data_IF_564408912444
#
_entry.id   IF_564408912444
#
_cell.length_a   1.000
_cell.length_b   1.000
_cell.length_c   1.000
_cell.angle_alpha   90.00
_cell.angle_beta   90.00
_cell.angle_gamma   90.00
#
_symmetry.space_group_name_H-M   'P 1'
#
loop_
_entity.id
_entity.type
_entity.pdbx_description
1 polymer ?
#
# COMPACT_ATOMS: atom_id res chain seq x y z
N UNK A 1 10.86 15.11 -12.46
CA UNK A 1 9.85 16.28 -13.76
C UNK A 1 8.22 15.90 -13.74
N UNK A 2 8.08 17.18 -13.20
CA UNK A 2 6.64 16.53 -12.83
C UNK A 2 5.69 16.58 -14.17
N UNK A 3 5.85 14.58 -14.79
CA UNK A 3 5.33 14.37 -15.71
C UNK A 3 3.88 14.52 -15.61
N UNK A 4 3.04 15.63 -16.45
CA UNK A 4 1.64 15.88 -17.10
C UNK A 4 0.99 15.33 -15.94
N UNK A 5 0.08 16.36 -14.71
CA UNK A 5 -0.61 16.31 -14.04
C UNK A 5 -1.73 15.31 -15.22
N UNK A 6 -2.11 14.15 -14.38
CA UNK A 6 -3.52 13.84 -14.68
C UNK A 6 -4.43 14.79 -14.84
N UNK A 7 -4.27 15.11 -15.93
CA UNK A 7 -6.28 16.68 -15.58
C UNK A 7 -7.56 15.93 -15.11
N UNK A 8 -7.80 14.16 -16.44
CA UNK A 8 -8.94 14.02 -16.41
C UNK A 8 -9.26 13.05 -14.88
N UNK A 9 -8.10 12.16 -14.33
CA UNK A 9 -7.87 11.84 -12.90
C UNK A 9 -8.36 13.20 -11.83
N UNK A 10 -7.48 13.51 -12.03
CA UNK A 10 -7.50 15.38 -11.13
C UNK A 10 -9.37 15.70 -10.90
N UNK A 11 -9.77 15.63 -12.19
CA UNK A 11 -11.66 15.96 -12.32
C UNK A 11 -12.27 14.62 -11.46
N UNK A 12 -11.85 13.32 -12.23
CA UNK A 12 -12.87 12.33 -11.16
C UNK A 12 -13.11 12.57 -9.96
N UNK A 13 -11.28 12.92 -9.17
CA UNK A 13 -11.26 12.93 -8.11
C UNK A 13 -12.30 13.84 -7.56
N UNK A 14 -12.62 15.46 -7.97
CA UNK A 14 -13.15 16.30 -7.31
C UNK A 14 -14.62 16.13 -7.59
N UNK A 15 -15.17 15.41 -8.73
CA UNK A 15 -16.28 14.94 -8.89
C UNK A 15 -16.69 13.75 -7.88
N UNK A 16 -15.82 12.76 -7.77
CA UNK A 16 -16.20 11.87 -6.60
C UNK A 16 -16.85 12.41 -5.14
N UNK A 17 -15.16 13.36 -5.16
CA UNK A 17 -15.00 13.46 -3.44
C UNK A 17 -16.07 14.72 -3.19
N UNK A 18 -17.05 14.91 -3.92
CA UNK A 18 -18.27 15.86 -3.48
C UNK A 18 -18.66 15.51 -2.80
N UNK A 19 -18.59 13.52 -3.19
CA UNK A 19 -20.25 12.71 -2.93
C UNK A 19 -19.51 12.02 -1.55
N UNK A 20 -18.29 11.63 -1.83
CA UNK A 20 -17.46 10.71 -0.74
C UNK A 20 -16.30 11.42 -0.29
N UNK A 21 -16.13 11.90 0.98
CA UNK A 21 -15.25 12.85 1.68
C UNK A 21 -13.74 12.05 1.60
N UNK A 22 -13.82 10.68 1.56
CA UNK A 22 -12.78 10.04 1.94
C UNK A 22 -12.20 10.21 0.46
N UNK A 23 -12.47 9.96 -0.33
CA UNK A 23 -11.58 10.26 -1.36
C UNK A 23 -11.08 11.72 -1.32
N UNK A 24 -11.00 12.68 -1.21
CA UNK A 24 -10.39 13.50 -0.52
C UNK A 24 -9.30 13.28 0.26
N UNK A 25 -9.78 13.04 1.81
CA UNK A 25 -8.61 12.66 2.95
C UNK A 25 -7.72 11.37 2.00
N UNK A 26 -7.93 10.71 1.10
CA UNK A 26 -7.08 9.77 0.29
C UNK A 26 -5.73 10.43 -0.24
N UNK A 27 -5.82 11.68 -0.48
CA UNK A 27 -5.34 12.79 -1.18
C UNK A 27 -4.68 14.23 -0.03
N UNK A 28 -4.99 13.52 1.40
CA UNK A 28 -4.66 14.22 2.33
C UNK A 28 -2.93 14.55 1.99
N UNK A 29 -2.65 15.55 2.91
CA UNK A 29 -1.42 15.97 2.87
C UNK A 29 -0.71 14.86 4.17
N UNK A 30 -0.88 14.19 4.77
CA UNK A 30 -0.42 13.49 5.60
C UNK A 30 -0.32 12.05 4.89
N UNK A 31 -1.20 11.90 4.18
CA UNK A 31 -1.58 10.91 2.71
C UNK A 31 -0.16 10.79 2.10
N UNK A 32 -0.20 12.04 1.33
CA UNK A 32 1.08 12.39 0.91
C UNK A 32 2.30 12.64 1.30
N UNK A 33 2.20 12.76 2.24
CA UNK A 33 3.12 12.46 3.23
C UNK A 33 4.40 11.21 3.36
N UNK A 34 2.96 9.97 3.75
CA UNK A 34 3.63 8.82 4.32
C UNK A 34 3.57 8.14 2.92
N UNK A 35 3.12 8.60 1.96
CA UNK A 35 3.04 7.63 0.81
C UNK A 35 4.04 8.09 -0.13
N UNK A 36 4.00 9.14 -0.10
CA UNK A 36 5.52 10.11 -1.01
C UNK A 36 6.67 9.41 -0.56
N UNK A 37 7.09 9.23 0.61
CA UNK A 37 8.15 8.55 1.11
C UNK A 37 8.28 7.27 0.60
N UNK A 38 7.37 6.55 0.83
CA UNK A 38 7.49 4.77 0.65
C UNK A 38 7.59 5.44 -1.17
N UNK A 39 7.27 5.98 -2.05
CA UNK A 39 7.78 6.20 -3.30
C UNK A 39 9.62 6.05 -3.60
N UNK A 40 9.58 7.50 -2.88
CA UNK A 40 10.87 7.92 -2.81
C UNK A 40 11.88 6.70 -2.81
N UNK A 41 11.53 5.96 -1.22
CA UNK A 41 12.34 5.28 -0.67
C UNK A 41 12.89 3.54 -1.71
N UNK A 42 11.59 3.70 -2.03
CA UNK A 42 10.97 2.57 -3.43
C UNK A 42 12.39 2.90 -4.26
N UNK A 43 12.28 4.16 -5.11
CA UNK A 43 12.97 4.12 -6.39
C UNK A 43 14.67 4.49 -6.03
N UNK A 44 14.97 4.98 -4.72
CA UNK A 44 16.42 4.46 -3.73
C UNK A 44 17.16 3.27 -4.26
N UNK A 45 16.06 2.44 -4.00
CA UNK A 45 16.72 0.73 -4.00
C UNK A 45 17.46 0.88 -5.28
N UNK A 46 16.90 1.78 -6.81
CA UNK A 46 17.40 0.81 -7.76
C UNK A 46 16.85 -0.08 -8.59
N UNK A 47 15.87 -1.25 -7.82
CA UNK A 47 15.39 -2.03 -8.24
C UNK A 47 14.32 -1.97 -9.34
N UNK A 48 14.68 -3.35 -9.86
CA UNK A 48 13.66 -2.89 -11.36
C UNK A 48 12.26 -3.44 -10.60
N UNK A 49 10.92 -2.86 -10.48
CA UNK A 49 10.13 -3.09 -10.35
C UNK A 49 9.13 -3.13 -11.15
N UNK A 50 8.75 -4.14 -11.67
CA UNK A 50 7.76 -4.61 -12.55
C UNK A 50 6.07 -4.98 -12.16
N UNK A 51 5.96 -5.42 -11.22
CA UNK A 51 4.32 -5.96 -10.54
C UNK A 51 4.49 -5.06 -9.26
N UNK A 52 3.39 -4.65 -8.67
CA UNK A 52 3.39 -4.43 -7.73
C UNK A 52 2.07 -4.95 -7.02
N UNK A 53 1.55 -5.19 -5.61
CA UNK A 53 0.35 -5.78 -4.60
C UNK A 53 0.53 -4.84 -4.27
N UNK A 54 -0.61 -3.91 -3.82
CA UNK A 54 -0.90 -3.21 -2.63
C UNK A 54 -1.87 -3.72 -2.06
N UNK A 55 -1.55 -4.23 -0.66
CA UNK A 55 -2.43 -4.66 0.62
C UNK A 55 -3.19 -3.73 1.43
N UNK A 56 -4.68 -3.78 1.62
CA UNK A 56 -5.03 -2.60 2.16
C UNK A 56 -5.09 -1.20 0.77
N UNK A 57 -5.64 -1.45 -0.07
CA UNK A 57 -5.29 -0.44 -0.94
C UNK A 57 -5.88 1.00 -0.62
N UNK A 58 -7.24 0.91 0.09
CA UNK A 58 -8.14 1.70 0.11
C UNK A 58 -8.32 1.98 -1.63
N UNK A 59 -8.18 3.18 -1.70
CA UNK A 59 -8.56 3.91 -3.13
C UNK A 59 -7.82 3.57 -4.15
N UNK A 60 -5.82 3.40 -3.71
CA UNK A 60 -4.41 3.39 -4.22
C UNK A 60 -4.80 5.24 -4.93
N UNK A 61 -5.15 6.10 -4.06
CA UNK A 61 -5.16 7.15 -4.72
C UNK A 61 -3.60 7.59 -5.08
N UNK A 62 -2.48 7.65 -4.29
CA UNK A 62 -1.36 8.12 -4.62
C UNK A 62 -0.33 6.84 -5.13
N UNK A 63 -0.48 5.92 -5.45
CA UNK A 63 0.38 4.84 -5.64
C UNK A 63 -0.38 4.87 -7.00
N UNK A 64 -1.20 4.59 -7.69
CA UNK A 64 -1.84 4.05 -9.08
C UNK A 64 -1.11 5.04 -10.01
N UNK A 65 -1.45 6.44 -10.12
CA UNK A 65 -0.64 7.79 -10.60
C UNK A 65 0.90 7.70 -10.45
N UNK A 66 1.84 7.40 -9.79
CA UNK A 66 2.68 7.53 -8.95
C UNK A 66 3.35 6.06 -10.02
N UNK A 67 3.44 4.90 -9.93
CA UNK A 67 3.16 3.46 -10.48
C UNK A 67 2.62 3.31 -12.09
N UNK A 68 1.95 4.41 -12.67
CA UNK A 68 0.99 4.21 -13.94
C UNK A 68 2.05 3.15 -15.26
N UNK A 69 3.29 3.55 -14.57
CA UNK A 69 4.46 2.89 -15.82
C UNK A 69 4.64 1.72 -15.59
N UNK A 70 4.92 1.03 -14.39
CA UNK A 70 4.35 -0.06 -13.95
C UNK A 70 3.56 -1.35 -14.74
N UNK A 71 4.39 -2.67 -14.88
CA UNK A 71 3.63 -3.57 -15.92
C UNK A 71 2.18 -4.37 -15.35
N UNK A 72 2.06 -3.85 -13.91
CA UNK A 72 0.80 -4.84 -12.70
C UNK A 72 0.77 -3.88 -11.80
N UNK A 73 -0.57 -3.36 -11.32
CA UNK A 73 -0.33 -3.03 -9.92
C UNK A 73 -2.02 -3.33 -9.75
N UNK A 74 -2.21 -4.37 -8.81
CA UNK A 74 -3.22 -5.12 -7.93
C UNK A 74 -3.38 -4.62 -6.90
N UNK A 75 -4.87 -3.91 -6.62
CA UNK A 75 -4.93 -3.42 -5.81
C UNK A 75 -6.24 -4.10 -4.78
N UNK A 76 -5.76 -4.61 -3.43
CA UNK A 76 -6.50 -5.39 -2.68
C UNK A 76 -6.98 -4.43 -1.83
N UNK A 77 -8.52 -4.88 -1.22
CA UNK A 77 -9.24 -4.26 -0.48
C UNK A 77 -10.58 -5.12 -0.21
N UNK A 78 -10.93 -5.32 1.61
CA UNK A 78 -11.99 -5.65 1.37
C UNK A 78 -12.75 -5.24 1.25
N UNK A 79 -13.29 -3.78 1.50
CA UNK A 79 -13.87 -2.70 1.58
C UNK A 79 -15.12 -3.12 -0.07
N UNK A 80 -16.18 -3.12 -0.13
CA UNK A 80 -16.38 -3.37 -1.64
C UNK A 80 -17.17 -2.25 -2.60
N UNK A 81 -17.26 -1.41 -1.70
CA UNK A 81 -17.77 0.62 -1.83
C UNK A 81 -16.44 1.12 -2.20
N UNK A 82 -15.00 1.06 -1.52
CA UNK A 82 -13.79 1.02 -1.89
C UNK A 82 -13.44 0.98 -3.32
N UNK A 83 -13.31 0.03 -3.43
CA UNK A 83 -13.16 -1.29 -4.52
C UNK A 83 -13.85 -0.99 -6.09
N UNK A 84 -15.23 -0.80 -6.09
CA UNK A 84 -16.39 -0.21 -6.48
C UNK A 84 -15.88 1.31 -7.48
N UNK A 85 -15.70 2.03 -6.68
CA UNK A 85 -15.19 3.64 -6.54
C UNK A 85 -14.30 3.45 -7.65
N UNK A 86 -12.73 2.85 -6.88
CA UNK A 86 -11.24 3.07 -7.31
C UNK A 86 -11.47 2.10 -9.14
N UNK A 87 -12.40 0.96 -9.48
CA UNK A 87 -12.68 0.83 -10.31
C UNK A 87 -13.18 1.14 -11.18
N UNK A 88 -14.41 1.57 -11.34
CA UNK A 88 -15.73 2.14 -12.25
C UNK A 88 -15.55 3.91 -12.32
N UNK A 89 -14.89 4.45 -11.02
CA UNK A 89 -15.08 5.79 -10.89
C UNK A 89 -13.39 6.22 -11.25
N UNK A 90 -12.50 6.37 -10.39
CA UNK A 90 -11.23 6.67 -10.67
C UNK A 90 -10.43 6.40 -11.42
N UNK A 91 -10.18 5.12 -11.81
CA UNK A 91 -8.72 4.34 -12.62
C UNK A 91 -9.96 3.36 -13.49
N UNK A 92 -10.54 3.86 -14.39
CA UNK A 92 -11.42 2.68 -15.11
C UNK A 92 -10.70 2.62 -16.54
N UNK A 93 -9.85 3.49 -16.39
CA UNK A 93 -8.97 3.32 -17.91
C UNK A 93 -7.42 3.16 -17.98
N UNK A 94 -7.26 2.50 -16.69
CA UNK A 94 -6.24 2.28 -16.41
C UNK A 94 -5.93 0.60 -16.63
N UNK A 95 -5.42 0.23 -17.46
CA UNK A 95 -5.27 -1.05 -17.85
C UNK A 95 -4.53 -2.08 -17.69
N UNK A 96 -3.35 -1.55 -16.70
CA UNK A 96 -2.13 -2.14 -15.79
C UNK A 96 -2.80 -2.50 -14.70
N UNK A 97 -3.84 -1.74 -13.75
CA UNK A 97 -4.43 -1.50 -12.68
C UNK A 97 -5.12 -2.73 -12.45
N UNK A 98 -5.45 -3.72 -11.71
CA UNK A 98 -6.57 -5.00 -11.55
C UNK A 98 -6.94 -4.82 -9.84
N UNK A 99 -8.07 -4.89 -9.41
CA UNK A 99 -8.74 -4.36 -8.66
C UNK A 99 -9.19 -5.68 -7.75
N UNK A 100 -9.39 -5.85 -6.53
CA UNK A 100 -9.75 -7.56 -5.83
C UNK A 100 -10.31 -6.81 -4.71
N UNK A 101 -11.80 -7.04 -4.53
CA UNK A 101 -12.75 -7.04 -3.06
C UNK A 101 -12.04 -8.44 -2.33
N UNK A 102 -11.10 -8.45 -1.42
CA UNK A 102 -11.17 -9.27 -0.90
C UNK A 102 -10.32 -9.19 0.88
N UNK A 103 -10.42 -9.66 1.33
CA UNK A 103 -9.64 -9.65 2.97
C UNK A 103 -8.34 -10.21 2.30
N UNK A 104 -7.21 -9.48 2.61
CA UNK A 104 -5.63 -10.37 1.97
C UNK A 104 -5.09 -11.32 2.76
N UNK A 105 -5.91 -11.96 4.13
CA UNK A 105 -5.35 -12.81 5.12
C UNK A 105 -6.14 -14.44 4.32
N UNK A 106 -7.43 -13.94 3.83
CA UNK A 106 -8.20 -14.73 3.20
C UNK A 106 -7.97 -15.37 1.63
N UNK A 107 -7.18 -14.39 1.14
CA UNK A 107 -6.79 -14.74 -0.04
C UNK A 107 -5.97 -15.77 -0.60
N UNK A 108 -6.04 -17.13 -1.00
CA UNK A 108 -5.24 -17.79 -1.07
C UNK A 108 -5.03 -18.18 -2.71
N UNK A 109 -4.90 -17.33 -2.98
CA UNK A 109 -5.05 -17.00 -4.53
C UNK A 109 -3.15 -17.01 -5.08
N UNK A 110 -2.59 -17.95 -4.83
CA UNK A 110 -1.06 -17.89 -4.89
C UNK A 110 -0.44 -17.89 -6.16
N UNK A 111 -0.86 -18.10 -7.38
CA UNK A 111 -0.96 -17.71 -8.62
C UNK A 111 -0.83 -16.59 -8.88
N UNK A 112 -1.74 -15.79 -8.32
CA UNK A 112 -1.66 -14.16 -8.87
C UNK A 112 -0.91 -13.40 -8.37
N UNK A 113 -0.01 -13.37 -7.32
CA UNK A 113 1.22 -12.91 -6.81
C UNK A 113 2.21 -13.25 -6.71
N UNK A 114 2.45 -14.00 -7.73
CA UNK A 114 4.26 -15.16 -7.97
C UNK A 114 4.88 -14.39 -8.30
N UNK A 115 5.19 -13.55 -9.35
CA UNK A 115 5.58 -12.30 -10.25
C UNK A 115 5.63 -11.24 -9.87
N UNK A 116 4.88 -10.60 -8.57
CA UNK A 116 4.86 -9.49 -8.00
C UNK A 116 6.30 -9.57 -7.25
N UNK A 117 7.08 -7.90 -7.37
CA UNK A 117 8.40 -8.03 -6.74
C UNK A 117 8.33 -7.03 -6.03
N UNK A 118 7.11 -6.35 -5.90
CA UNK A 118 7.05 -5.08 -4.56
C UNK A 118 5.56 -6.10 -3.96
N UNK A 119 5.57 -5.05 -2.31
CA UNK A 119 4.38 -5.16 -1.92
C UNK A 119 4.14 -4.54 -0.89
N UNK A 120 3.63 -3.75 -1.22
CA UNK A 120 2.89 -2.55 -0.49
C UNK A 120 2.07 -2.58 0.53
N UNK A 121 1.72 -2.04 1.81
CA UNK A 121 0.81 -2.13 3.17
C UNK A 121 0.82 -0.82 3.68
N UNK A 122 0.02 -0.06 3.40
CA UNK A 122 0.24 1.80 4.22
C UNK A 122 -1.32 1.19 5.39
N UNK A 123 -1.49 -0.10 5.92
CA UNK A 123 -2.69 0.02 6.39
C UNK A 123 -2.47 -1.14 7.78
N UNK A 124 -1.61 -1.37 8.28
CA UNK A 124 -0.75 -2.52 8.85
C UNK A 124 -1.47 -2.52 10.15
N UNK A 125 -1.67 -1.16 10.43
CA UNK A 125 -2.81 -1.03 12.05
C UNK A 125 -4.09 -1.76 11.80
N UNK A 126 -4.53 -1.85 10.73
CA UNK A 126 -5.72 -2.19 10.76
C UNK A 126 -6.27 -3.94 10.54
N UNK A 127 -5.56 -4.88 10.57
CA UNK A 127 -5.05 -5.75 9.72
C UNK A 127 -4.06 -6.93 10.75
N UNK A 128 -3.83 -8.39 10.70
CA UNK A 128 -3.11 -8.77 11.98
C UNK A 128 -1.96 -8.80 11.18
N UNK A 129 -0.88 -8.70 11.70
CA UNK A 129 0.42 -9.12 12.13
C UNK A 129 1.27 -9.56 10.69
N UNK A 130 1.60 -8.97 9.51
CA UNK A 130 1.70 -9.09 8.09
C UNK A 130 2.80 -10.60 7.88
N UNK A 131 3.43 -10.90 9.42
CA UNK A 131 4.05 -12.42 9.18
C UNK A 131 3.47 -13.29 9.94
N UNK A 132 1.50 -13.00 10.01
CA UNK A 132 1.00 -14.46 9.79
C UNK A 132 -0.03 -14.35 8.46
N UNK A 133 0.53 -13.26 7.70
CA UNK A 133 -0.12 -13.89 6.08
C UNK A 133 0.55 -15.38 5.73
N UNK A 134 -0.12 -16.09 5.53
CA UNK A 134 0.34 -17.90 4.92
C UNK A 134 0.95 -17.43 3.69
N UNK A 135 0.56 -16.48 2.89
CA UNK A 135 1.58 -16.71 1.74
C UNK A 135 2.84 -16.39 1.20
N UNK A 136 3.41 -15.48 2.32
CA UNK A 136 4.92 -15.23 2.63
C UNK A 136 6.08 -16.44 1.76
N UNK A 137 5.81 -17.30 2.87
CA UNK A 137 6.68 -18.60 2.54
C UNK A 137 6.45 -18.63 1.38
N UNK A 138 5.31 -19.02 0.36
CA UNK A 138 5.37 -19.91 -0.70
C UNK A 138 5.96 -18.87 -1.93
N UNK A 139 5.44 -17.40 -1.30
CA UNK A 139 6.18 -16.26 -2.43
C UNK A 139 7.73 -16.16 -2.58
N UNK A 140 8.45 -15.72 -1.02
CA UNK A 140 9.73 -15.88 -0.87
C UNK A 140 10.75 -16.77 -1.51
N UNK A 141 9.59 -18.15 -1.95
CA UNK A 141 10.78 -19.41 -1.76
C UNK A 141 10.87 -18.93 -3.39
N UNK A 142 10.01 -18.26 -4.46
CA UNK A 142 9.84 -18.02 -6.16
C UNK A 142 10.49 -16.76 -6.63
N UNK A 143 10.12 -15.78 -5.22
CA UNK A 143 10.94 -14.67 -6.17
C UNK A 143 10.80 -13.49 -4.70
N UNK A 144 12.10 -12.99 -4.34
CA UNK A 144 12.36 -12.79 -2.86
C UNK A 144 11.82 -11.01 -3.40
N UNK A 145 10.67 -10.81 -3.53
CA UNK A 145 10.36 -9.36 -3.32
C UNK A 145 10.72 -8.41 -2.40
N UNK A 146 11.04 -7.15 -2.64
CA UNK A 146 10.60 -6.31 -1.95
C UNK A 146 9.32 -5.97 -1.40
N UNK A 147 9.55 -5.23 -0.12
CA UNK A 147 8.03 -4.63 0.85
C UNK A 147 8.66 -3.36 1.07
N UNK A 148 6.68 -3.03 1.46
CA UNK A 148 7.59 -1.19 2.08
C UNK A 148 5.74 -1.25 2.95
N UNK A 149 6.18 -1.04 4.16
CA UNK A 149 4.84 -1.91 5.10
C UNK A 149 5.08 -0.50 6.30
N UNK A 150 3.86 0.08 6.43
CA UNK A 150 3.76 1.15 7.54
C UNK A 150 2.58 0.52 8.66
N UNK A 151 2.73 1.39 9.64
CA UNK A 151 2.13 1.20 11.07
C UNK A 151 2.49 2.29 11.96
N UNK A 152 1.43 2.43 12.67
CA UNK A 152 1.52 3.72 13.65
C UNK A 152 1.48 3.58 15.20
N UNK A 153 1.57 4.29 15.79
CA UNK A 153 1.53 4.29 17.32
C UNK A 153 -0.05 5.56 17.87
N UNK A 154 -1.02 5.11 16.74
CA UNK A 154 -2.40 6.04 17.21
C UNK A 154 -3.47 5.10 17.28
N UNK A 155 -3.20 4.32 18.36
CA UNK A 155 -4.24 3.74 19.39
C UNK A 155 -5.70 4.09 19.38
N UNK A 156 -5.88 5.38 19.69
CA UNK A 156 -7.10 5.77 20.00
C UNK A 156 -8.13 6.14 18.72
N UNK A 157 -7.77 5.44 17.81
CA UNK A 157 -8.15 5.36 16.28
C UNK A 157 -9.10 4.02 16.33
N UNK A 158 -10.50 4.43 16.12
CA UNK A 158 -11.36 3.10 15.89
C UNK A 158 -10.91 2.33 14.57
N UNK A 159 -11.02 1.27 14.49
CA UNK A 159 -10.53 0.20 13.74
C UNK A 159 -9.28 -0.14 14.14
N UNK A 160 -8.01 0.54 14.63
CA UNK A 160 -6.77 0.37 14.65
C UNK A 160 -6.57 -0.68 15.74
N UNK A 161 -5.96 -1.88 14.94
CA UNK A 161 -6.21 -2.77 15.76
C UNK A 161 -4.87 -3.67 16.45
N UNK A 162 -3.77 -3.24 15.08
CA UNK A 162 -2.46 -3.69 15.37
C UNK A 162 -1.31 -2.35 14.89
N UNK A 163 -1.21 -1.28 16.07
CA UNK A 163 -0.84 -0.57 16.13
C UNK A 163 0.55 -0.90 17.00
N UNK A 164 1.72 0.23 16.33
CA UNK A 164 2.75 -0.20 16.70
C UNK A 164 3.29 0.99 18.45
N UNK A 165 3.78 0.68 19.15
CA UNK A 165 4.48 1.69 20.41
C UNK A 165 5.35 2.47 19.80
N UNK A 166 6.34 1.71 18.56
CA UNK A 166 7.94 2.79 17.86
C UNK A 166 7.93 1.57 16.98
N UNK A 167 8.99 1.81 16.51
CA UNK A 167 9.59 1.15 15.34
C UNK A 167 10.22 -0.63 15.33
N UNK A 168 10.58 -0.55 16.87
CA UNK A 168 11.03 -2.08 17.12
C UNK A 168 10.07 -2.90 17.38
N UNK A 169 9.12 -2.30 17.93
CA UNK A 169 7.72 -3.16 17.68
C UNK A 169 6.83 -3.82 16.11
N UNK A 170 6.75 -2.61 15.26
CA UNK A 170 6.71 -2.69 14.67
C UNK A 170 7.46 -3.94 13.22
N UNK A 171 8.88 -3.86 13.88
CA UNK A 171 9.96 -4.67 13.19
C UNK A 171 9.22 -5.88 13.65
N UNK A 172 8.68 -6.82 15.06
CA UNK A 172 8.17 -7.93 15.28
C UNK A 172 6.93 -8.22 14.84
N UNK A 173 6.36 -7.62 13.69
CA UNK A 173 5.26 -8.07 12.84
C UNK A 173 5.55 -8.05 11.63
N UNK A 174 7.06 -7.94 11.27
CA UNK A 174 7.45 -8.55 9.62
C UNK A 174 7.45 -10.00 9.83
N UNK A 175 7.37 -10.83 8.79
CA UNK A 175 7.98 -12.02 8.57
C UNK A 175 9.40 -12.35 9.21
N UNK A 176 10.15 -13.38 9.70
CA UNK A 176 11.28 -13.92 10.18
C UNK A 176 12.32 -13.77 8.91
N UNK A 177 11.84 -13.91 7.96
CA UNK A 177 12.97 -13.56 6.33
C UNK A 177 12.87 -11.89 6.05
N UNK A 178 11.92 -11.30 6.71
CA UNK A 178 12.06 -10.09 6.34
C UNK A 178 13.20 -9.38 6.45
N UNK A 179 14.29 -8.72 5.52
CA UNK A 179 15.64 -7.57 5.96
C UNK A 179 15.02 -6.48 5.58
N UNK A 180 14.63 -5.46 6.44
CA UNK A 180 14.73 -4.14 6.87
C UNK A 180 15.91 -4.03 6.33
N UNK A 181 15.97 -2.50 5.27
CA UNK A 181 16.49 -1.76 4.18
C UNK A 181 16.73 -0.60 4.69
N UNK A 182 16.05 -0.07 4.74
CA UNK A 182 15.16 1.43 5.18
C UNK A 182 14.31 1.66 6.17
N UNK A 183 14.36 2.43 7.36
CA UNK A 183 13.37 2.24 8.36
C UNK A 183 13.20 3.94 8.46
N UNK A 184 11.96 4.29 8.52
CA UNK A 184 12.02 6.38 9.17
C UNK A 184 10.91 6.00 10.00
N UNK A 185 10.77 6.85 10.42
CA UNK A 185 9.41 7.82 11.58
C UNK A 185 8.94 9.00 11.16
N UNK A 186 7.57 9.46 10.29
CA UNK A 186 7.07 10.48 10.11
C UNK A 186 6.04 11.02 11.05
N UNK A 187 6.21 11.64 11.86
CA UNK A 187 5.66 12.72 12.60
C UNK A 187 4.45 13.08 12.40
N UNK A 188 3.07 13.42 12.68
CA UNK A 188 2.00 13.76 12.02
C UNK A 188 1.58 14.37 14.15
N UNK A 189 0.01 15.20 13.86
CA UNK A 189 -0.59 15.51 14.25
C UNK A 189 -1.39 14.76 15.63
N UNK A 190 -1.71 13.90 15.19
CA UNK A 190 -2.15 12.33 15.90
C UNK A 190 -1.07 11.47 16.44
N UNK A 191 0.16 11.13 16.10
CA UNK A 191 1.18 10.52 16.51
C UNK A 191 2.34 10.39 15.72
N UNK A 192 3.28 9.03 15.82
CA UNK A 192 4.19 8.79 14.79
C UNK A 192 4.01 7.42 13.80
N UNK A 193 4.22 7.58 12.54
CA UNK A 193 3.97 6.84 11.54
C UNK A 193 5.21 5.76 11.37
N UNK A 194 5.44 4.99 11.45
CA UNK A 194 6.43 3.80 11.09
C UNK A 194 6.69 3.64 9.62
N UNK A 195 7.85 3.50 8.72
CA UNK A 195 7.76 3.12 7.87
C UNK A 195 8.97 1.51 7.72
N UNK A 196 9.23 1.21 7.26
CA UNK A 196 9.71 -0.22 6.72
C UNK A 196 10.02 -0.88 5.53
N UNK A 197 10.91 -0.62 4.79
CA UNK A 197 11.04 -0.80 3.78
C UNK A 197 12.41 -2.00 3.50
N UNK A 198 12.37 -3.14 2.73
CA UNK A 198 13.46 -4.02 2.58
C UNK A 198 12.79 -5.01 2.03
N UNK A 199 13.43 -5.84 1.96
CA UNK A 199 13.56 -7.80 0.76
C UNK A 199 13.43 -8.45 1.93
N UNK A 200 12.73 -9.90 1.02
CA UNK A 200 12.57 -10.86 1.21
C UNK A 200 13.97 -12.07 0.98
N UNK A 201 14.30 -12.29 2.31
CA UNK A 201 15.47 -13.58 2.06
C UNK A 201 15.14 -14.92 1.45
#
# INVERSE_FOLDING_TARGET
MIDKIDLDLFKRIIQEGRHNPDILDSYSVNQFRAKGAIIEYVEMLNAKIDEIVIMGSWYGSIFVPAYKHIKKITLIDKDKEVINIATNRLFYDYKNVQFRCQDIFDDLKLNEYRSANLFINTSCEHMAPMKEWPMWEWICRKNKPYFAFTSNNMFDIEGHINCAKNIEEFKKQLPDNAEVMIEDQIKDERGIRFLLIGKFK
#
